data_IF_296911620303
#
_entry.id   IF_296911620303
#
_cell.length_a   1.000
_cell.length_b   1.000
_cell.length_c   1.000
_cell.angle_alpha   90.00
_cell.angle_beta   90.00
_cell.angle_gamma   90.00
#
_symmetry.space_group_name_H-M   'P 1'
#
loop_
_entity.id
_entity.type
_entity.pdbx_description
1 polymer ?
#
# COMPACT_ATOMS: atom_id res chain seq x y z
N UNK A 1 -5.77 25.19 -35.98
CA UNK A 1 -4.31 25.74 -35.34
C UNK A 1 -5.14 25.27 -34.02
N UNK A 2 -4.82 23.55 -33.14
CA UNK A 2 -4.82 23.94 -31.41
C UNK A 2 -3.69 24.20 -30.55
N UNK A 3 -4.34 25.32 -29.92
CA UNK A 3 -3.78 25.48 -28.96
C UNK A 3 -3.20 24.57 -27.88
N UNK A 4 -2.04 24.71 -27.73
CA UNK A 4 -1.85 23.43 -25.96
C UNK A 4 -1.53 24.13 -25.07
N UNK A 5 -2.42 23.87 -24.01
CA UNK A 5 -2.59 24.52 -22.79
C UNK A 5 -1.39 24.10 -21.91
N UNK A 6 -0.32 25.17 -21.67
CA UNK A 6 1.01 24.69 -21.17
C UNK A 6 0.57 24.63 -19.78
N UNK A 7 -0.22 24.71 -19.10
CA UNK A 7 -0.46 24.95 -17.57
C UNK A 7 -0.76 23.81 -17.18
N UNK A 8 -1.06 22.62 -17.47
CA UNK A 8 -0.98 21.24 -17.64
C UNK A 8 -0.10 20.77 -16.97
N UNK A 9 0.44 20.16 -15.57
CA UNK A 9 1.72 19.37 -15.31
C UNK A 9 1.22 18.33 -16.03
N UNK A 10 2.36 17.53 -16.11
CA UNK A 10 2.25 16.07 -16.72
C UNK A 10 2.31 15.02 -15.81
N UNK A 11 1.82 13.98 -16.51
CA UNK A 11 2.47 12.41 -15.59
C UNK A 11 3.54 12.55 -14.06
N UNK A 12 5.00 13.12 -15.18
CA UNK A 12 6.19 13.28 -14.77
C UNK A 12 6.21 14.02 -13.82
N UNK A 13 5.62 15.43 -13.72
CA UNK A 13 5.57 16.37 -13.12
C UNK A 13 4.81 15.87 -11.44
N UNK A 14 3.91 15.01 -11.21
CA UNK A 14 3.63 14.86 -10.19
C UNK A 14 3.82 13.62 -9.50
N UNK A 15 5.19 13.12 -10.03
CA UNK A 15 5.96 11.48 -9.63
C UNK A 15 7.41 13.06 -8.76
N UNK A 16 7.91 13.66 -9.84
CA UNK A 16 8.33 14.62 -9.11
C UNK A 16 8.32 15.44 -7.80
N UNK A 17 6.98 15.46 -7.46
CA UNK A 17 6.64 16.17 -6.59
C UNK A 17 6.51 15.39 -4.76
N UNK A 18 7.46 15.52 -4.26
CA UNK A 18 7.29 14.43 -3.17
C UNK A 18 6.12 14.70 -2.24
N UNK A 19 5.19 13.85 -2.34
CA UNK A 19 4.11 13.91 -1.23
C UNK A 19 4.33 13.36 0.38
N UNK A 20 4.17 13.87 1.12
CA UNK A 20 4.44 13.98 2.42
C UNK A 20 3.73 12.61 3.01
N UNK A 21 2.12 12.21 2.54
CA UNK A 21 1.49 11.55 2.66
C UNK A 21 2.26 9.60 1.97
N UNK A 22 3.30 10.12 0.65
CA UNK A 22 3.90 8.51 0.60
C UNK A 22 4.81 8.11 1.22
N UNK A 23 5.39 9.25 2.57
CA UNK A 23 6.42 8.97 3.71
C UNK A 23 5.89 8.69 5.00
N UNK A 24 4.51 9.09 5.36
CA UNK A 24 3.92 9.35 6.71
C UNK A 24 3.80 7.83 7.29
N UNK A 25 3.95 6.64 6.49
CA UNK A 25 4.10 5.20 6.69
C UNK A 25 5.13 5.07 7.00
N UNK A 26 6.55 5.43 6.49
CA UNK A 26 7.93 4.65 6.46
C UNK A 26 8.42 4.53 7.33
N UNK A 27 7.94 5.31 8.71
CA UNK A 27 8.35 5.33 9.99
C UNK A 27 7.81 4.06 10.68
N UNK A 28 6.56 3.52 10.37
CA UNK A 28 5.61 2.60 11.12
C UNK A 28 6.43 1.20 10.37
N UNK A 29 6.19 1.47 8.99
CA UNK A 29 7.03 0.11 8.29
C UNK A 29 8.21 -0.13 8.94
N UNK A 30 8.73 1.00 9.60
CA UNK A 30 10.56 0.26 9.44
C UNK A 30 10.44 0.02 11.06
N UNK A 31 9.53 0.41 11.92
CA UNK A 31 9.13 -0.24 13.51
C UNK A 31 8.67 -1.88 13.86
N UNK A 32 7.84 -1.51 12.59
CA UNK A 32 7.35 -3.52 12.39
C UNK A 32 8.46 -4.35 11.98
N UNK A 33 8.49 -5.46 12.72
CA UNK A 33 9.05 -6.61 12.02
C UNK A 33 7.83 -7.23 10.96
N UNK A 34 8.28 -7.20 10.09
CA UNK A 34 7.27 -7.43 8.86
C UNK A 34 7.91 -9.48 8.43
N UNK A 35 8.95 -9.43 8.73
CA UNK A 35 9.68 -11.38 8.84
C UNK A 35 8.85 -11.86 9.89
N UNK A 36 8.88 -11.44 11.06
CA UNK A 36 8.08 -12.42 11.84
C UNK A 36 6.62 -12.77 11.81
N UNK A 37 6.06 -11.24 11.47
CA UNK A 37 4.60 -11.28 11.26
C UNK A 37 4.23 -12.34 9.79
N UNK A 38 5.10 -12.29 9.38
CA UNK A 38 4.90 -13.01 8.18
C UNK A 38 4.77 -14.57 8.33
N UNK A 39 6.21 -14.83 8.86
CA UNK A 39 6.20 -16.25 9.59
C UNK A 39 5.24 -16.68 10.79
N UNK A 40 4.70 -15.74 11.21
CA UNK A 40 3.30 -15.94 11.67
C UNK A 40 2.19 -16.47 10.76
N UNK A 41 1.82 -15.72 10.13
CA UNK A 41 0.59 -15.51 9.05
C UNK A 41 0.93 -16.69 8.15
N UNK A 42 2.24 -17.21 7.58
CA UNK A 42 2.61 -18.73 6.95
C UNK A 42 1.42 -19.47 6.81
N UNK A 43 1.60 -20.09 8.31
CA UNK A 43 0.89 -20.81 8.43
C UNK A 43 -1.10 -20.78 8.59
N UNK A 44 -1.29 -19.65 8.35
CA UNK A 44 -2.95 -19.39 8.23
C UNK A 44 -3.01 -19.84 7.15
N UNK A 45 -2.04 -19.42 5.87
CA UNK A 45 -2.49 -19.41 4.95
C UNK A 45 -2.48 -20.69 4.02
N UNK A 46 -2.22 -21.98 4.49
CA UNK A 46 -1.39 -23.19 3.81
C UNK A 46 -2.80 -23.78 3.27
N UNK A 47 -3.25 -22.92 1.56
CA UNK A 47 -4.13 -23.71 0.60
C UNK A 47 -3.31 -23.97 -0.65
N UNK A 48 -3.01 -25.05 -0.89
CA UNK A 48 -2.31 -25.67 -2.09
C UNK A 48 -3.05 -25.28 -3.59
N UNK A 49 -4.72 -25.13 -3.21
CA UNK A 49 -5.12 -25.30 -5.01
C UNK A 49 -6.26 -23.94 -4.99
N UNK A 50 -5.99 -23.09 -5.93
CA UNK A 50 -6.50 -21.99 -6.52
C UNK A 50 -5.01 -21.17 -7.07
N UNK A 51 -5.85 -20.17 -7.77
CA UNK A 51 -4.98 -18.72 -8.25
C UNK A 51 -4.34 -18.45 -6.85
N UNK A 52 -2.95 -17.89 -7.42
CA UNK A 52 -1.75 -16.74 -6.22
C UNK A 52 -2.79 -15.87 -5.52
N UNK A 53 -3.33 -16.88 -4.25
CA UNK A 53 -3.88 -15.52 -3.33
C UNK A 53 -2.92 -14.29 -3.33
N UNK A 54 -3.47 -13.43 -2.51
CA UNK A 54 -2.69 -12.35 -2.06
C UNK A 54 -1.47 -12.83 -0.92
N UNK A 55 -0.48 -12.27 -0.86
CA UNK A 55 0.57 -12.79 0.38
C UNK A 55 -0.54 -12.17 1.81
N UNK A 56 -0.23 -12.97 3.25
CA UNK A 56 -1.00 -12.70 4.21
C UNK A 56 -0.79 -11.15 4.67
N UNK A 57 0.48 -11.07 4.86
CA UNK A 57 1.48 -9.80 5.38
C UNK A 57 0.75 -8.50 4.30
N UNK A 58 0.28 -8.96 3.11
CA UNK A 58 -0.12 -7.32 2.61
C UNK A 58 -1.76 -7.43 2.97
N UNK A 59 -2.38 -8.29 3.13
CA UNK A 59 -4.04 -8.24 3.56
C UNK A 59 -3.56 -7.72 4.90
N UNK A 60 -2.67 -7.80 5.51
CA UNK A 60 -2.82 -7.69 7.09
C UNK A 60 -2.09 -5.91 6.77
N UNK A 61 -1.90 -5.27 6.16
CA UNK A 61 -1.20 -3.89 6.03
C UNK A 61 -2.46 -3.56 5.54
N UNK A 62 -3.21 -4.05 4.57
CA UNK A 62 -4.73 -3.73 3.99
C UNK A 62 -5.47 -3.43 5.56
N UNK A 63 -5.27 -3.95 6.03
CA UNK A 63 -6.15 -4.05 7.55
C UNK A 63 -5.85 -3.14 8.60
N UNK A 64 -4.78 -2.94 8.79
CA UNK A 64 -3.82 -2.44 10.06
C UNK A 64 -4.60 -0.48 9.03
N UNK A 65 -4.14 -0.11 7.43
CA UNK A 65 -4.64 1.20 7.00
C UNK A 65 -6.72 1.34 7.25
N UNK A 66 -6.99 -0.03 6.35
CA UNK A 66 -8.67 0.23 7.16
C UNK A 66 -8.79 0.88 8.67
N UNK A 67 -8.30 -0.03 9.35
CA UNK A 67 -8.57 0.63 10.67
C UNK A 67 -7.68 2.30 11.12
N UNK A 68 -6.84 2.77 10.48
CA UNK A 68 -6.15 3.92 11.44
C UNK A 68 -7.05 5.34 10.68
N UNK A 69 -7.46 4.28 9.34
CA UNK A 69 -8.09 5.22 8.02
C UNK A 69 -9.72 5.57 8.22
N UNK A 70 -10.36 4.25 8.87
CA UNK A 70 -11.54 4.27 9.18
C UNK A 70 -12.08 3.44 7.52
N UNK A 71 -11.65 3.37 6.54
CA UNK A 71 -11.73 2.92 5.10
C UNK A 71 -12.68 1.61 5.17
N UNK A 72 -13.28 1.48 6.44
CA UNK A 72 -14.41 0.88 6.85
C UNK A 72 -15.70 1.11 6.72
N UNK A 73 -16.40 0.09 5.52
CA UNK A 73 -18.38 0.35 5.44
C UNK A 73 -18.66 0.64 6.87
N UNK A 74 -19.55 1.48 7.20
CA UNK A 74 -19.97 1.27 8.75
C UNK A 74 -21.05 0.21 8.93
#
# INVERSE_FOLDING_TARGET
MAWKNLKQLGLVDGFLIEHKALTELDEVNALIDWVRIENFLSNIHAKPQGEKSWPPVMMFKALLLQSWYGLSDP
#
